data_IF_242809398885
#
_entry.id   IF_242809398885
#
_cell.length_a   1.000
_cell.length_b   1.000
_cell.length_c   1.000
_cell.angle_alpha   90.00
_cell.angle_beta   90.00
_cell.angle_gamma   90.00
#
_symmetry.space_group_name_H-M   'P 1'
#
loop_
_entity.id
_entity.type
_entity.pdbx_description
1 polymer ?
#
# COMPACT_ATOMS: atom_id res chain seq x y z
N UNK A 1 -16.84 20.39 3.82
CA UNK A 1 -17.65 20.47 4.26
C UNK A 1 -17.25 20.60 5.78
N UNK A 2 -18.22 21.18 6.33
CA UNK A 2 -17.71 21.97 7.95
C UNK A 2 -16.58 23.05 7.78
N UNK A 3 -17.17 24.05 7.58
CA UNK A 3 -16.73 24.83 8.79
C UNK A 3 -17.64 26.27 8.79
N UNK A 4 -18.81 25.69 9.80
CA UNK A 4 -19.76 26.50 10.54
C UNK A 4 -19.96 26.24 11.90
N UNK A 5 -20.69 27.23 13.07
CA UNK A 5 -21.15 26.90 14.24
C UNK A 5 -20.18 27.63 14.98
N UNK A 6 -19.59 28.25 16.28
CA UNK A 6 -20.84 28.51 16.81
C UNK A 6 -20.03 30.22 17.04
N UNK A 7 -21.01 30.86 17.05
CA UNK A 7 -21.58 32.60 17.45
C UNK A 7 -22.70 32.18 18.24
N UNK A 8 -23.11 32.67 19.11
CA UNK A 8 -23.97 33.15 19.85
C UNK A 8 -24.75 32.68 21.25
N UNK A 9 -23.94 33.38 22.25
CA UNK A 9 -24.42 33.66 23.68
C UNK A 9 -24.15 34.63 24.36
N UNK A 10 -23.93 36.00 23.75
CA UNK A 10 -23.83 36.52 24.34
C UNK A 10 -24.99 38.31 24.19
N UNK A 11 -26.27 38.08 25.03
CA UNK A 11 -27.27 38.71 24.95
C UNK A 11 -28.08 38.66 25.93
N UNK A 12 -28.44 39.31 27.25
CA UNK A 12 -29.76 39.48 28.13
C UNK A 12 -28.99 38.62 29.52
N UNK A 13 -28.86 39.20 30.42
CA UNK A 13 -29.48 39.59 31.62
C UNK A 13 -28.27 41.03 32.08
N UNK A 14 -28.47 41.88 32.55
CA UNK A 14 -29.95 42.61 33.03
C UNK A 14 -29.52 43.84 33.70
N UNK A 15 -30.49 44.97 33.15
CA UNK A 15 -30.27 46.73 34.24
C UNK A 15 -30.37 45.87 35.53
N UNK A 16 -30.09 46.49 36.69
CA UNK A 16 -30.60 46.81 37.98
C UNK A 16 -29.53 47.68 38.66
N UNK A 17 -30.18 49.06 39.26
CA UNK A 17 -29.40 49.84 40.43
C UNK A 17 -28.33 50.32 40.10
N UNK A 18 -28.51 51.77 39.73
CA UNK A 18 -27.68 52.88 39.67
C UNK A 18 -27.70 52.66 42.07
N UNK A 19 -26.53 53.31 42.27
CA UNK A 19 -25.72 54.00 43.82
C UNK A 19 -24.81 53.97 44.22
N UNK A 20 -23.83 54.93 44.33
CA UNK A 20 -23.19 55.36 45.59
C UNK A 20 -21.57 55.09 44.67
N UNK A 21 -21.08 56.31 44.15
CA UNK A 21 -20.17 57.07 43.88
C UNK A 21 -19.40 56.95 46.12
N UNK A 22 -18.76 56.03 46.15
CA UNK A 22 -18.07 56.18 47.42
C UNK A 22 -16.25 55.57 47.26
N UNK A 23 -15.27 56.81 46.71
CA UNK A 23 -14.06 56.36 46.87
C UNK A 23 -13.71 55.83 47.61
N UNK A 24 -13.57 54.17 47.75
CA UNK A 24 -12.59 53.74 48.18
C UNK A 24 -11.04 52.69 47.81
N UNK A 25 -10.59 53.30 47.69
CA UNK A 25 -9.24 52.75 47.28
C UNK A 25 -9.44 51.35 45.96
N UNK A 26 -9.15 51.85 44.81
CA UNK A 26 -8.12 50.78 44.49
C UNK A 26 -6.78 50.04 44.83
N UNK A 27 -7.64 49.03 45.16
CA UNK A 27 -6.12 48.59 45.71
C UNK A 27 -5.36 47.92 44.62
N UNK A 28 -4.21 48.74 44.24
CA UNK A 28 -2.82 48.64 43.95
C UNK A 28 -2.48 47.41 44.51
N UNK A 29 -1.50 46.37 44.30
CA UNK A 29 -0.95 45.54 45.09
C UNK A 29 -0.20 46.53 45.83
N UNK A 30 -0.80 45.91 47.05
CA UNK A 30 0.12 46.50 48.11
C UNK A 30 1.48 45.93 48.44
N UNK A 31 2.61 46.08 48.65
CA UNK A 31 4.27 45.40 48.43
C UNK A 31 4.04 44.51 49.40
N UNK A 32 4.34 42.95 48.78
CA UNK A 32 4.10 41.34 49.15
C UNK A 32 5.05 41.75 50.48
N UNK A 33 5.56 42.30 50.22
CA UNK A 33 6.70 42.10 52.05
C UNK A 33 6.32 43.59 52.96
N UNK A 34 5.31 44.26 52.40
CA UNK A 34 4.57 44.63 53.43
C UNK A 34 3.40 44.40 54.01
N UNK A 35 2.87 43.57 53.50
CA UNK A 35 1.45 43.21 53.71
C UNK A 35 2.20 41.52 54.26
N UNK A 36 3.18 41.32 54.51
CA UNK A 36 3.99 39.74 54.81
C UNK A 36 4.02 40.42 56.24
N UNK A 37 4.86 41.75 56.58
CA UNK A 37 5.24 42.59 57.95
C UNK A 37 4.14 42.77 58.81
N UNK A 38 2.97 42.88 57.91
CA UNK A 38 1.54 43.40 58.62
C UNK A 38 1.26 42.24 59.23
N UNK A 39 0.71 41.32 58.36
CA UNK A 39 0.44 40.07 58.67
C UNK A 39 1.42 39.09 59.98
N UNK A 40 1.99 39.24 59.42
CA UNK A 40 3.48 38.50 60.60
C UNK A 40 3.40 39.39 62.19
N UNK A 41 2.71 40.73 62.22
CA UNK A 41 2.74 41.55 63.17
C UNK A 41 1.63 41.03 64.04
N UNK A 42 0.79 40.90 63.08
CA UNK A 42 -1.06 40.45 63.86
C UNK A 42 -0.75 39.42 64.05
N UNK A 43 -0.70 38.39 63.42
CA UNK A 43 -0.23 36.94 63.74
C UNK A 43 1.31 36.27 63.67
N UNK A 44 1.72 36.25 64.54
CA UNK A 44 3.43 35.69 64.44
C UNK A 44 3.45 33.89 64.34
N UNK A 45 2.27 33.22 64.39
CA UNK A 45 2.59 31.99 64.15
C UNK A 45 2.19 31.97 62.58
N UNK A 46 1.55 32.57 61.84
CA UNK A 46 1.42 32.34 60.39
C UNK A 46 2.34 32.42 59.70
N UNK A 47 3.99 33.16 60.23
CA UNK A 47 5.39 32.22 59.63
C UNK A 47 5.07 31.47 59.38
N UNK A 48 4.37 29.92 59.90
CA UNK A 48 4.69 28.83 59.58
C UNK A 48 3.71 28.38 58.37
N UNK A 49 2.83 29.28 58.42
CA UNK A 49 1.76 29.39 56.63
C UNK A 49 2.52 29.44 56.01
N UNK A 50 3.43 30.89 56.00
CA UNK A 50 4.34 31.50 54.55
C UNK A 50 5.59 31.01 54.20
N UNK A 51 6.08 30.30 54.90
CA UNK A 51 6.99 29.38 54.81
C UNK A 51 6.49 27.65 54.44
N UNK A 52 5.19 27.62 54.85
CA UNK A 52 5.09 26.14 53.90
C UNK A 52 4.37 26.53 52.91
N UNK A 53 3.98 27.50 52.56
CA UNK A 53 3.65 27.84 51.00
C UNK A 53 4.87 28.24 49.96
N UNK A 54 5.78 29.12 50.79
CA UNK A 54 6.64 28.93 49.90
C UNK A 54 7.90 27.67 49.41
N UNK A 55 7.69 26.76 50.53
CA UNK A 55 7.96 25.49 50.32
C UNK A 55 7.44 24.91 49.11
N UNK A 56 5.92 24.76 49.43
CA UNK A 56 4.89 23.93 48.46
C UNK A 56 5.05 25.11 46.63
N UNK A 57 5.66 26.57 46.84
CA UNK A 57 5.58 27.04 45.47
C UNK A 57 7.16 26.76 44.75
N UNK A 58 8.11 26.48 45.49
CA UNK A 58 9.32 25.87 45.15
C UNK A 58 9.22 24.60 44.26
N UNK A 59 8.57 23.63 45.04
CA UNK A 59 7.85 22.38 44.55
C UNK A 59 7.44 22.26 43.07
N UNK A 60 6.29 23.50 43.43
CA UNK A 60 5.45 23.50 41.88
C UNK A 60 6.73 23.61 40.94
N UNK A 61 7.08 24.76 41.37
CA UNK A 61 8.25 25.29 40.03
C UNK A 61 9.45 24.55 39.76
N UNK A 62 9.67 23.36 40.58
CA UNK A 62 10.58 21.68 40.41
C UNK A 62 10.19 21.36 39.49
N UNK A 63 8.76 20.62 39.95
CA UNK A 63 7.70 19.46 38.99
C UNK A 63 7.37 20.77 37.70
N UNK A 64 7.14 21.74 37.60
CA UNK A 64 6.88 22.91 36.13
C UNK A 64 8.37 22.29 35.40
N UNK A 65 9.39 22.36 36.16
CA UNK A 65 10.93 22.20 35.13
C UNK A 65 10.86 21.00 34.83
N UNK A 66 10.90 19.95 35.54
CA UNK A 66 10.40 18.24 35.32
C UNK A 66 9.52 18.07 34.48
N UNK A 67 8.72 18.77 34.07
CA UNK A 67 8.11 18.23 33.57
C UNK A 67 8.02 18.83 32.08
N UNK A 68 9.07 20.14 31.95
CA UNK A 68 9.31 20.83 30.70
C UNK A 68 9.85 20.32 30.15
N UNK A 69 10.81 19.70 30.88
CA UNK A 69 12.47 18.56 30.55
C UNK A 69 11.91 16.93 29.85
N UNK A 70 10.83 16.80 30.39
CA UNK A 70 10.50 15.57 30.05
C UNK A 70 9.75 15.48 29.17
N UNK A 71 8.99 16.59 28.58
CA UNK A 71 8.38 17.12 27.39
C UNK A 71 9.05 17.04 26.44
N UNK A 72 9.97 17.66 26.22
CA UNK A 72 11.48 18.29 25.53
C UNK A 72 11.98 16.83 24.85
N UNK A 73 12.25 15.99 26.13
CA UNK A 73 12.99 14.70 26.12
C UNK A 73 11.76 13.69 24.91
N UNK A 74 10.49 13.46 25.24
CA UNK A 74 9.77 12.96 24.49
C UNK A 74 9.50 13.73 23.57
N UNK A 75 9.58 14.89 22.91
CA UNK A 75 8.83 15.87 21.55
C UNK A 75 10.49 15.21 20.93
N UNK A 76 11.86 15.05 21.31
CA UNK A 76 13.09 14.92 20.89
C UNK A 76 12.85 12.75 20.11
N UNK A 77 12.56 12.35 21.07
CA UNK A 77 12.31 10.95 20.96
C UNK A 77 11.47 10.59 20.01
N UNK A 78 10.13 11.27 19.70
CA UNK A 78 9.38 11.23 18.80
C UNK A 78 9.45 11.45 17.41
N UNK A 79 10.57 12.83 17.40
CA UNK A 79 10.81 12.98 16.37
C UNK A 79 12.29 12.36 15.47
N UNK A 80 13.20 11.71 16.54
CA UNK A 80 14.36 10.52 16.31
C UNK A 80 13.43 9.44 15.52
N UNK A 81 12.37 9.30 16.37
CA UNK A 81 11.29 7.72 15.87
C UNK A 81 10.50 7.94 14.24
N UNK A 82 10.52 9.63 13.84
CA UNK A 82 9.54 9.33 12.71
C UNK A 82 10.55 9.41 12.14
N UNK A 83 11.64 9.59 12.11
CA UNK A 83 13.38 10.21 11.19
C UNK A 83 13.53 8.60 10.42
N UNK A 84 13.37 7.62 11.86
CA UNK A 84 14.02 6.39 12.08
C UNK A 84 13.43 5.44 10.96
N UNK A 85 11.74 5.73 10.95
CA UNK A 85 10.69 5.32 10.55
C UNK A 85 10.48 5.71 9.20
N UNK A 86 10.79 6.52 8.84
CA UNK A 86 10.99 7.22 7.23
C UNK A 86 12.31 6.43 6.48
N UNK A 87 13.38 6.39 7.15
CA UNK A 87 14.82 5.93 6.57
C UNK A 87 14.45 4.26 6.61
N UNK A 88 13.81 3.58 7.65
CA UNK A 88 13.25 2.09 7.24
C UNK A 88 12.22 1.88 6.18
N UNK A 89 11.82 2.86 6.49
CA UNK A 89 10.34 3.02 4.97
C UNK A 89 11.19 2.85 3.62
N UNK A 90 11.94 3.97 3.52
CA UNK A 90 13.08 4.02 2.32
C UNK A 90 14.00 2.75 1.76
N UNK A 91 14.50 2.31 2.88
CA UNK A 91 15.54 1.20 2.99
C UNK A 91 13.94 0.12 2.45
N UNK A 92 13.56 -0.42 2.89
CA UNK A 92 12.66 -1.12 2.80
C UNK A 92 11.80 -1.32 1.16
N UNK A 93 11.25 0.01 0.84
CA UNK A 93 11.19 0.33 -0.80
C UNK A 93 11.90 0.02 -1.75
N UNK A 94 13.66 0.36 -1.56
CA UNK A 94 14.52 0.09 -2.05
C UNK A 94 14.65 -1.20 -2.14
N UNK A 95 15.08 -2.36 -1.08
CA UNK A 95 14.80 -3.28 -1.22
C UNK A 95 13.40 -4.18 -2.22
N UNK A 96 12.55 -3.76 -1.75
CA UNK A 96 11.48 -4.12 -2.60
C UNK A 96 11.99 -3.76 -4.27
N UNK A 97 12.32 -2.83 -4.52
CA UNK A 97 12.56 -2.30 -6.16
C UNK A 97 13.77 -3.57 -6.45
N UNK A 98 14.45 -3.06 -5.71
CA UNK A 98 15.86 -4.12 -6.15
C UNK A 98 15.89 -5.79 -6.18
N UNK A 99 14.56 -6.78 -5.36
CA UNK A 99 14.18 -7.83 -5.52
C UNK A 99 13.08 -7.79 -7.18
N UNK A 100 12.31 -7.28 -7.12
CA UNK A 100 11.70 -7.07 -8.35
C UNK A 100 12.59 -6.53 -9.70
N UNK A 101 13.67 -5.94 -9.41
CA UNK A 101 14.77 -5.39 -10.64
C UNK A 101 15.35 -6.98 -11.05
N UNK A 102 15.65 -8.11 -10.44
CA UNK A 102 16.06 -8.96 -10.16
C UNK A 102 15.18 -10.15 -10.76
N UNK A 103 13.60 -9.98 -10.93
CA UNK A 103 12.84 -11.14 -11.29
C UNK A 103 12.83 -10.46 -12.67
N UNK A 104 12.62 -9.18 -13.08
CA UNK A 104 12.28 -8.53 -13.89
C UNK A 104 12.98 -9.77 -15.54
N UNK A 105 14.67 -9.99 -15.35
CA UNK A 105 14.83 -10.74 -16.76
C UNK A 105 13.71 -11.98 -17.13
N UNK A 106 13.63 -12.71 -15.82
CA UNK A 106 12.74 -13.88 -15.76
C UNK A 106 11.22 -14.13 -16.43
N UNK A 107 10.89 -12.74 -15.75
CA UNK A 107 9.43 -12.98 -16.56
C UNK A 107 9.45 -11.89 -18.07
N UNK A 108 10.68 -11.46 -18.43
CA UNK A 108 10.58 -10.68 -19.80
C UNK A 108 11.29 -12.17 -20.20
N UNK A 109 12.19 -13.54 -19.85
CA UNK A 109 12.39 -14.16 -21.07
C UNK A 109 11.33 -15.62 -21.03
N UNK A 110 10.28 -15.49 -20.20
CA UNK A 110 9.26 -16.08 -19.95
C UNK A 110 8.07 -15.82 -20.61
N UNK A 111 8.14 -14.47 -20.92
CA UNK A 111 6.59 -13.84 -21.76
C UNK A 111 6.88 -13.90 -23.02
N UNK A 112 8.61 -13.83 -23.57
CA UNK A 112 9.10 -14.25 -24.94
C UNK A 112 8.74 -15.39 -25.07
N UNK A 113 9.09 -16.30 -24.59
CA UNK A 113 8.99 -17.72 -24.41
C UNK A 113 7.32 -18.17 -24.66
N UNK A 114 6.48 -17.60 -24.19
CA UNK A 114 5.30 -17.96 -24.25
C UNK A 114 4.66 -17.26 -25.39
N UNK A 115 5.24 -16.12 -26.11
CA UNK A 115 4.80 -15.68 -27.32
C UNK A 115 5.36 -16.60 -28.39
N UNK A 116 6.75 -17.38 -28.53
CA UNK A 116 7.44 -18.14 -29.64
C UNK A 116 6.29 -19.21 -29.36
N UNK A 117 6.25 -19.97 -28.35
CA UNK A 117 5.37 -21.23 -28.40
C UNK A 117 3.99 -21.14 -28.75
N UNK A 118 3.44 -19.72 -28.34
CA UNK A 118 2.32 -19.82 -29.14
C UNK A 118 2.16 -19.38 -30.41
N UNK A 119 2.90 -18.64 -31.17
CA UNK A 119 3.13 -18.69 -32.32
C UNK A 119 2.95 -20.10 -33.15
N UNK A 120 4.17 -20.53 -32.89
CA UNK A 120 4.61 -22.18 -32.89
C UNK A 120 3.01 -22.76 -32.99
N UNK A 121 2.39 -23.07 -32.38
CA UNK A 121 1.39 -23.83 -31.42
C UNK A 121 0.13 -23.24 -32.57
N UNK A 122 0.02 -21.71 -33.23
CA UNK A 122 -0.49 -21.45 -34.11
C UNK A 122 -0.12 -21.81 -35.56
N UNK A 123 0.98 -21.93 -35.85
CA UNK A 123 1.65 -22.32 -36.88
C UNK A 123 1.02 -24.28 -37.45
N UNK A 124 1.30 -24.83 -35.91
CA UNK A 124 1.08 -26.27 -36.38
C UNK A 124 -0.22 -26.73 -36.53
N UNK A 125 -1.31 -26.30 -35.81
CA UNK A 125 -2.71 -25.90 -36.11
C UNK A 125 -3.17 -25.82 -37.63
N UNK A 126 -2.22 -24.60 -38.05
CA UNK A 126 -2.30 -24.19 -39.42
C UNK A 126 -2.05 -25.63 -40.64
N UNK A 127 -0.90 -26.19 -40.15
CA UNK A 127 -0.33 -27.02 -40.63
C UNK A 127 -1.27 -28.02 -40.38
N UNK A 128 -2.28 -28.44 -39.33
CA UNK A 128 -2.50 -29.37 -39.24
C UNK A 128 -3.99 -29.55 -39.92
N UNK A 129 -4.45 -28.30 -40.13
CA UNK A 129 -5.48 -27.92 -41.21
C UNK A 129 -5.79 -28.36 -42.39
N UNK A 130 -4.61 -27.87 -43.16
CA UNK A 130 -4.22 -27.93 -44.59
C UNK A 130 -3.83 -29.59 -44.57
N UNK A 131 -2.99 -30.55 -43.72
CA UNK A 131 -3.36 -31.89 -43.82
C UNK A 131 -4.48 -32.54 -43.80
N UNK A 132 -5.30 -31.80 -42.84
CA UNK A 132 -7.06 -31.90 -43.00
C UNK A 132 -7.80 -31.91 -44.27
N UNK A 133 -7.36 -30.66 -45.02
CA UNK A 133 -8.39 -29.99 -46.27
C UNK A 133 -7.65 -31.48 -47.30
N UNK A 134 -6.36 -32.01 -47.47
CA UNK A 134 -5.58 -32.67 -48.42
C UNK A 134 -6.53 -34.22 -48.03
N UNK A 135 -6.64 -34.38 -47.00
CA UNK A 135 -7.21 -36.02 -46.71
C UNK A 135 -8.70 -35.68 -47.40
N UNK A 136 -9.26 -34.30 -47.39
CA UNK A 136 -10.51 -34.75 -47.61
C UNK A 136 -10.78 -34.33 -49.10
N UNK A 137 -9.69 -33.91 -49.32
CA UNK A 137 -9.96 -33.94 -51.31
C UNK A 137 -9.35 -35.18 -51.65
N UNK A 138 -8.14 -35.88 -51.40
CA UNK A 138 -8.23 -37.03 -51.72
C UNK A 138 -8.87 -38.28 -51.64
N UNK A 139 -9.49 -38.22 -50.35
CA UNK A 139 -11.02 -38.93 -50.29
C UNK A 139 -12.03 -38.65 -50.60
N UNK A 140 -11.94 -37.67 -51.47
CA UNK A 140 -13.18 -36.90 -52.26
C UNK A 140 -12.85 -37.50 -54.09
N UNK A 141 -11.57 -37.17 -54.77
CA UNK A 141 -10.93 -37.84 -55.83
C UNK A 141 -11.14 -39.45 -56.09
N UNK A 142 -10.51 -39.97 -54.63
CA UNK A 142 -10.29 -41.51 -54.66
C UNK A 142 -11.68 -41.95 -54.76
N UNK A 143 -13.08 -42.01 -54.68
CA UNK A 143 -14.09 -42.13 -55.57
C UNK A 143 -14.66 -41.78 -56.58
N UNK A 144 -14.01 -41.22 -57.29
CA UNK A 144 -14.24 -41.00 -59.01
C UNK A 144 -14.49 -42.13 -59.50
N UNK A 145 -15.42 -42.01 -60.18
CA UNK A 145 -16.42 -43.27 -61.21
C UNK A 145 -14.72 -43.62 -62.40
N UNK A 146 -13.95 -42.71 -62.91
CA UNK A 146 -13.15 -42.79 -64.14
C UNK A 146 -11.84 -43.68 -63.40
N UNK A 147 -11.59 -44.06 -62.01
CA UNK A 147 -10.33 -44.12 -61.40
C UNK A 147 -10.33 -45.79 -62.01
N UNK A 148 -9.23 -45.86 -62.01
CA UNK A 148 -8.51 -47.30 -61.90
C UNK A 148 -8.10 -48.29 -60.51
N UNK A 149 -8.01 -49.30 -60.85
CA UNK A 149 -7.45 -49.91 -59.53
C UNK A 149 -6.72 -49.68 -59.33
N UNK A 150 -5.65 -49.08 -59.77
CA UNK A 150 -3.77 -48.73 -60.19
C UNK A 150 -4.48 -47.50 -59.28
N UNK A 151 -4.84 -46.24 -59.47
CA UNK A 151 -4.92 -45.25 -58.76
C UNK A 151 -5.95 -44.77 -57.88
N UNK A 152 -6.65 -45.61 -57.64
CA UNK A 152 -7.27 -46.33 -55.67
C UNK A 152 -6.12 -46.38 -55.43
N UNK A 153 -4.66 -47.42 -55.64
CA UNK A 153 -4.08 -48.02 -54.70
C UNK A 153 -3.28 -46.69 -54.39
N UNK A 154 -2.96 -45.95 -55.37
CA UNK A 154 -2.04 -44.86 -55.02
C UNK A 154 -2.41 -43.83 -54.45
N UNK A 155 -3.54 -43.61 -54.38
CA UNK A 155 -4.44 -42.67 -53.30
C UNK A 155 -4.68 -42.94 -52.30
N UNK A 156 -5.11 -44.44 -51.93
CA UNK A 156 -4.86 -45.00 -50.40
C UNK A 156 -3.96 -44.45 -49.59
N UNK A 157 -2.56 -45.19 -50.64
CA UNK A 157 -1.22 -44.64 -50.21
C UNK A 157 -0.68 -43.64 -49.56
N UNK A 158 -1.22 -42.42 -50.76
CA UNK A 158 -1.33 -41.13 -50.20
C UNK A 158 -1.63 -40.51 -48.76
N UNK A 159 -3.51 -41.53 -48.81
CA UNK A 159 -3.93 -40.98 -47.83
C UNK A 159 -3.68 -41.66 -46.40
N UNK A 160 -2.74 -42.66 -46.36
CA UNK A 160 -1.93 -43.48 -45.27
C UNK A 160 -0.91 -42.40 -45.01
N UNK A 161 0.06 -42.20 -45.78
CA UNK A 161 1.30 -41.45 -45.84
C UNK A 161 1.05 -40.05 -44.98
N UNK A 162 -0.34 -39.02 -45.64
CA UNK A 162 -0.94 -37.58 -44.99
C UNK A 162 -1.77 -37.99 -43.22
N UNK A 163 -2.19 -39.38 -43.27
CA UNK A 163 -2.56 -39.93 -42.42
C UNK A 163 -1.42 -40.11 -40.80
N UNK A 164 -0.20 -40.60 -41.16
CA UNK A 164 0.92 -40.48 -40.29
C UNK A 164 1.33 -39.34 -40.18
N UNK A 165 1.68 -38.77 -40.98
CA UNK A 165 1.93 -36.89 -40.63
C UNK A 165 1.13 -36.41 -39.95
N UNK A 166 -0.33 -36.35 -39.71
CA UNK A 166 -1.51 -35.80 -38.96
C UNK A 166 -1.15 -36.59 -37.87
N UNK A 167 -1.03 -37.44 -37.41
CA UNK A 167 -0.67 -38.40 -36.34
C UNK A 167 0.39 -37.70 -35.64
N UNK A 168 1.79 -37.38 -35.80
CA UNK A 168 3.23 -37.06 -35.51
C UNK A 168 2.19 -35.77 -35.30
N UNK A 169 1.69 -34.61 -36.16
CA UNK A 169 1.62 -32.82 -36.06
C UNK A 169 0.38 -32.89 -34.98
N UNK A 170 -0.52 -34.27 -34.37
CA UNK A 170 -1.05 -33.99 -33.27
C UNK A 170 -0.33 -34.09 -32.07
N UNK A 171 0.57 -35.02 -31.82
CA UNK A 171 1.27 -35.24 -30.82
C UNK A 171 2.25 -34.50 -30.58
N UNK A 172 2.83 -33.51 -31.71
CA UNK A 172 3.33 -32.07 -31.51
C UNK A 172 2.46 -31.15 -31.10
N UNK A 173 1.23 -30.83 -31.02
CA UNK A 173 0.11 -30.31 -30.87
C UNK A 173 0.01 -30.44 -29.71
N UNK A 174 -0.12 -31.70 -29.05
CA UNK A 174 -0.53 -31.97 -27.56
C UNK A 174 0.69 -31.73 -26.69
N UNK A 175 1.92 -31.88 -26.85
CA UNK A 175 3.18 -31.34 -26.52
C UNK A 175 3.17 -29.88 -26.44
N UNK A 176 2.86 -29.36 -27.50
CA UNK A 176 3.22 -27.38 -27.15
C UNK A 176 1.66 -27.05 -26.18
N UNK A 177 0.95 -27.65 -26.10
CA UNK A 177 -0.56 -27.11 -25.73
C UNK A 177 -0.44 -27.19 -24.04
N UNK A 178 0.47 -28.45 -24.06
CA UNK A 178 1.17 -28.50 -22.37
C UNK A 178 2.06 -27.86 -22.04
N UNK A 179 3.76 -27.10 -22.89
CA UNK A 179 4.26 -26.48 -22.74
C UNK A 179 3.80 -25.34 -22.53
N UNK A 180 2.95 -24.33 -23.13
CA UNK A 180 2.03 -23.19 -23.25
C UNK A 180 1.36 -23.23 -22.12
N UNK A 181 0.65 -23.72 -21.36
CA UNK A 181 0.11 -24.02 -19.83
C UNK A 181 1.14 -24.07 -19.06
N UNK A 182 2.41 -25.04 -19.12
CA UNK A 182 3.54 -24.55 -18.00
C UNK A 182 3.88 -23.25 -18.26
N UNK A 183 4.05 -22.58 -19.50
CA UNK A 183 4.79 -21.11 -19.27
C UNK A 183 3.90 -20.42 -18.89
N UNK A 184 2.82 -20.60 -18.81
CA UNK A 184 1.46 -19.54 -18.61
C UNK A 184 1.83 -19.93 -16.71
N UNK A 185 1.32 -21.00 -16.47
CA UNK A 185 1.57 -21.29 -15.10
C UNK A 185 3.07 -20.55 -14.25
N UNK A 186 3.79 -20.12 -14.94
CA UNK A 186 5.03 -19.85 -15.03
C UNK A 186 5.40 -18.62 -14.03
N UNK A 187 4.48 -18.28 -15.24
CA UNK A 187 4.64 -16.73 -15.27
C UNK A 187 3.44 -15.84 -14.49
N UNK A 188 2.53 -16.66 -13.95
CA UNK A 188 1.66 -16.60 -13.16
C UNK A 188 2.17 -16.48 -11.59
N UNK A 189 3.29 -17.47 -10.96
CA UNK A 189 3.76 -17.84 -9.92
C UNK A 189 4.91 -16.87 -9.62
N UNK A 190 5.18 -16.26 -10.65
CA UNK A 190 6.28 -15.06 -10.87
C UNK A 190 5.95 -13.60 -10.55
N UNK A 191 4.37 -13.44 -11.21
CA UNK A 191 3.41 -12.18 -10.72
C UNK A 191 3.11 -12.13 -9.37
N UNK A 192 2.83 -13.19 -8.85
CA UNK A 192 2.40 -13.13 -7.33
C UNK A 192 3.26 -12.67 -6.39
#
# INVERSE_FOLDING_TARGET
MLMMRLRSCLLLCGLLASTGASSLGGCAPANREQLTKEALAADPEFKAVLEKRRQLANRVETYEKELTLSRSIIEQKIAQLKQDLAAATTRARMKIIEVKRQMDPDRERLTVALTLASEELKMKRGQRAVLGRQMAQLRKTSKAPSLTSEDRARYEQQLTGIQKDAGRVDQELAALKQHVRLLKIKLLLIKL
#
